data_IF_723202628911
#
_entry.id   IF_723202628911
#
_cell.length_a   1.000
_cell.length_b   1.000
_cell.length_c   1.000
_cell.angle_alpha   90.00
_cell.angle_beta   90.00
_cell.angle_gamma   90.00
#
_symmetry.space_group_name_H-M   'P 1'
#
loop_
_entity.id
_entity.type
_entity.pdbx_description
1 polymer ?
#
# COMPACT_ATOMS: atom_id res chain seq x y z
N UNK A 1 4.98 -16.58 -22.26
CA UNK A 1 4.86 -15.46 -21.02
C UNK A 1 4.11 -14.04 -21.10
N UNK A 2 3.36 -13.80 -20.37
CA UNK A 2 2.72 -12.65 -20.23
C UNK A 2 4.23 -11.44 -19.34
N UNK A 3 4.89 -11.23 -20.43
CA UNK A 3 5.69 -9.77 -19.99
C UNK A 3 5.18 -8.66 -19.30
N UNK A 4 4.29 -8.94 -18.14
CA UNK A 4 3.87 -7.71 -17.65
C UNK A 4 4.68 -6.85 -16.24
N UNK A 5 4.45 -5.77 -16.08
CA UNK A 5 5.24 -4.92 -15.21
C UNK A 5 4.80 -4.61 -13.72
N UNK A 6 5.21 -5.08 -12.75
CA UNK A 6 4.33 -4.53 -11.61
C UNK A 6 5.35 -3.31 -11.55
N UNK A 7 4.41 -2.33 -11.02
CA UNK A 7 5.01 -1.15 -10.94
C UNK A 7 4.27 -0.55 -9.29
N UNK A 8 5.43 0.17 -8.60
CA UNK A 8 5.28 0.81 -7.45
C UNK A 8 5.41 2.96 -7.46
N UNK A 9 4.83 3.03 -7.51
CA UNK A 9 4.36 4.40 -7.59
C UNK A 9 4.26 5.00 -6.14
N UNK A 10 4.73 6.83 -5.84
CA UNK A 10 4.10 7.02 -4.88
C UNK A 10 3.88 8.68 -5.38
N UNK A 11 3.23 9.44 -4.16
CA UNK A 11 2.49 10.50 -4.29
C UNK A 11 2.45 11.09 -2.90
N UNK A 12 3.83 12.21 -3.12
CA UNK A 12 3.60 13.22 -2.16
C UNK A 12 2.27 14.04 -2.09
N UNK A 13 1.74 14.18 -0.89
CA UNK A 13 1.17 14.54 -0.81
C UNK A 13 -0.72 15.01 -1.66
N UNK A 14 -0.86 13.63 -2.07
CA UNK A 14 -1.78 13.63 -3.10
C UNK A 14 -3.40 14.62 -2.46
N UNK A 15 -3.10 16.30 -2.66
CA UNK A 15 -4.65 16.49 -1.79
C UNK A 15 -5.77 16.11 -2.55
N UNK A 16 -5.85 15.50 -3.58
CA UNK A 16 -6.69 15.06 -4.91
C UNK A 16 -7.45 13.73 -4.35
N UNK A 17 -6.61 12.62 -3.60
CA UNK A 17 -7.07 11.58 -3.56
C UNK A 17 -7.94 11.60 -2.25
N UNK A 18 -9.24 11.00 -1.59
CA UNK A 18 -10.06 10.97 -0.42
C UNK A 18 -9.13 10.01 0.45
N UNK A 19 -9.12 9.14 -0.04
CA UNK A 19 -8.28 8.26 1.07
C UNK A 19 -7.30 8.61 1.78
N UNK A 20 -6.07 9.16 0.80
CA UNK A 20 -4.83 9.96 1.35
C UNK A 20 -5.20 11.02 2.09
N UNK A 21 -5.73 11.68 2.24
CA UNK A 21 -6.72 12.98 2.79
C UNK A 21 -7.37 12.93 3.89
N UNK A 22 -7.61 11.90 4.10
CA UNK A 22 -8.58 11.06 5.03
C UNK A 22 -7.47 10.49 6.33
N UNK A 23 -6.45 9.27 5.61
CA UNK A 23 -5.49 8.65 6.53
C UNK A 23 -4.30 9.80 7.13
N UNK A 24 -4.05 11.22 6.43
CA UNK A 24 -3.86 12.19 7.03
C UNK A 24 -4.05 12.76 8.17
N UNK A 25 -5.41 13.18 7.95
CA UNK A 25 -6.17 14.03 8.86
C UNK A 25 -6.27 13.35 9.78
N UNK A 26 -6.08 12.07 10.43
CA UNK A 26 -6.67 11.01 10.97
C UNK A 26 -5.73 10.84 12.27
N UNK A 27 -4.86 10.74 11.18
CA UNK A 27 -3.60 10.01 11.33
C UNK A 27 -3.34 8.07 11.25
N UNK A 28 -3.85 8.21 10.28
CA UNK A 28 -4.24 6.44 10.52
C UNK A 28 -3.69 5.91 9.16
N UNK A 29 -3.85 4.88 9.26
CA UNK A 29 -3.07 3.81 8.12
C UNK A 29 -4.05 3.50 7.24
N UNK A 30 -4.38 4.17 5.63
CA UNK A 30 -5.34 3.02 4.52
C UNK A 30 -4.72 2.09 4.17
N UNK A 31 -4.80 0.65 4.25
CA UNK A 31 -3.74 -0.19 3.48
C UNK A 31 -4.91 -1.39 2.70
N UNK A 32 -5.90 -0.83 2.83
CA UNK A 32 -7.07 -1.73 2.02
C UNK A 32 -7.99 -1.35 1.42
N UNK A 33 -7.97 -0.97 -0.13
CA UNK A 33 -8.87 -0.46 -0.92
C UNK A 33 -9.55 -0.95 -1.44
N UNK A 34 -11.61 -1.25 -1.74
CA UNK A 34 -11.80 -1.85 -2.87
C UNK A 34 -12.36 -1.45 -4.09
N UNK A 35 -12.40 -1.51 -5.06
CA UNK A 35 -13.38 -0.20 -6.21
C UNK A 35 -14.42 -0.96 -7.10
N UNK A 36 -15.52 -0.29 -7.12
CA UNK A 36 -16.38 -0.90 -7.90
C UNK A 36 -16.25 -0.36 -9.40
N UNK A 37 -16.30 -1.67 -10.27
CA UNK A 37 -16.11 -1.33 -11.82
C UNK A 37 -17.71 -1.06 -12.17
N UNK A 38 -17.72 0.21 -13.19
CA UNK A 38 -19.22 0.51 -13.50
C UNK A 38 -19.05 0.79 -15.09
N UNK A 39 -20.08 -0.26 -15.84
CA UNK A 39 -19.72 0.13 -16.99
C UNK A 39 -21.39 0.73 -17.54
N UNK A 40 -22.09 1.40 -17.12
CA UNK A 40 -23.37 1.87 -16.88
C UNK A 40 -23.15 3.41 -17.18
N UNK A 41 -23.70 3.90 -18.47
CA UNK A 41 -23.88 5.74 -18.71
C UNK A 41 -24.55 6.38 -17.41
N UNK A 42 -23.84 7.43 -16.61
CA UNK A 42 -24.14 7.79 -15.79
C UNK A 42 -24.22 7.63 -14.40
N UNK A 43 -23.71 6.26 -14.32
CA UNK A 43 -23.35 5.96 -13.02
C UNK A 43 -21.64 6.12 -12.86
N UNK A 44 -21.70 6.12 -11.30
CA UNK A 44 -19.83 6.17 -11.20
C UNK A 44 -19.54 5.11 -9.99
N UNK A 45 -18.51 5.22 -10.52
CA UNK A 45 -17.44 3.60 -9.66
C UNK A 45 -17.52 4.26 -8.11
N UNK A 46 -17.49 3.31 -7.27
CA UNK A 46 -17.18 3.68 -5.85
C UNK A 46 -16.15 2.83 -5.17
N UNK A 47 -14.91 4.05 -4.33
CA UNK A 47 -14.01 2.84 -3.33
C UNK A 47 -14.39 2.43 -2.24
N UNK A 48 -14.33 1.53 -1.37
CA UNK A 48 -14.72 1.19 0.00
C UNK A 48 -13.26 1.09 0.63
N UNK A 49 -12.97 1.50 2.20
CA UNK A 49 -12.04 1.39 2.72
C UNK A 49 -11.90 1.62 4.06
N UNK A 50 -11.01 0.72 4.93
CA UNK A 50 -10.91 0.80 6.00
C UNK A 50 -10.42 1.66 6.96
N UNK A 51 -10.98 2.42 7.50
CA UNK A 51 -10.23 3.57 8.58
C UNK A 51 -10.38 3.04 10.26
N UNK A 52 -8.96 3.14 10.96
CA UNK A 52 -9.24 2.73 12.52
C UNK A 52 -8.92 4.10 12.89
N UNK A 53 -9.63 5.24 13.79
CA UNK A 53 -9.87 5.93 14.11
C UNK A 53 -10.83 6.65 15.50
N UNK A 54 -10.41 7.21 16.37
CA UNK A 54 -11.13 7.42 17.28
C UNK A 54 -12.36 8.56 17.15
N UNK A 55 -11.81 9.05 16.77
CA UNK A 55 -13.00 10.27 15.88
C UNK A 55 -13.76 10.17 14.26
N UNK A 56 -14.34 10.30 13.99
CA UNK A 56 -15.29 10.64 12.08
C UNK A 56 -14.43 11.28 11.36
N UNK A 57 -13.74 11.04 10.24
CA UNK A 57 -13.49 11.84 9.61
C UNK A 57 -14.32 13.10 9.33
N UNK A 58 -13.71 14.26 9.33
CA UNK A 58 -14.51 15.52 9.03
C UNK A 58 -14.40 15.40 7.37
N UNK A 59 -15.28 14.95 6.87
CA UNK A 59 -14.89 14.55 5.46
C UNK A 59 -16.17 14.16 5.04
N UNK A 60 -17.12 14.97 4.10
CA UNK A 60 -18.41 15.12 3.58
C UNK A 60 -18.65 14.40 2.55
N UNK A 61 -17.87 14.17 1.41
CA UNK A 61 -17.04 13.57 0.72
C UNK A 61 -17.80 11.77 1.14
N UNK A 62 -17.09 11.30 2.38
CA UNK A 62 -17.29 9.80 2.82
C UNK A 62 -18.36 9.80 3.29
N UNK A 63 -19.42 8.56 2.55
CA UNK A 63 -20.42 7.32 3.83
C UNK A 63 -19.54 6.77 4.65
N UNK A 64 -20.09 6.81 5.50
CA UNK A 64 -20.18 5.65 6.39
C UNK A 64 -20.93 4.49 5.93
N UNK A 65 -20.42 3.28 5.64
CA UNK A 65 -21.33 1.99 5.47
C UNK A 65 -21.04 1.14 6.61
N UNK A 66 -20.16 1.01 7.25
CA UNK A 66 -20.37 0.13 8.50
C UNK A 66 -19.79 0.37 9.83
N UNK A 67 -19.42 -0.65 10.82
CA UNK A 67 -18.28 -0.31 11.83
C UNK A 67 -18.17 -1.51 12.88
N UNK A 68 -16.92 -1.81 12.99
CA UNK A 68 -16.18 -2.79 13.71
C UNK A 68 -15.42 -2.52 14.79
N UNK A 69 -16.41 -2.05 15.72
CA UNK A 69 -15.32 -1.68 16.74
C UNK A 69 -14.73 -0.34 16.46
N UNK A 70 -13.81 -0.37 16.74
CA UNK A 70 -12.89 0.82 16.38
C UNK A 70 -12.28 1.19 15.49
N UNK A 71 -12.86 -0.16 13.96
CA UNK A 71 -12.51 0.04 12.53
C UNK A 71 -14.24 0.66 11.69
N UNK A 72 -13.88 1.60 10.98
CA UNK A 72 -14.88 2.16 10.42
C UNK A 72 -15.21 1.76 8.94
N UNK A 73 -15.70 1.37 8.24
CA UNK A 73 -15.86 1.05 6.90
C UNK A 73 -16.64 2.37 6.10
N UNK A 74 -16.13 3.12 5.37
CA UNK A 74 -16.61 4.17 4.51
C UNK A 74 -16.55 4.05 2.84
N UNK A 75 -17.43 4.46 2.23
CA UNK A 75 -17.61 5.11 1.00
C UNK A 75 -16.80 6.07 0.45
N UNK A 76 -16.29 6.17 -0.64
CA UNK A 76 -16.27 7.26 -1.51
C UNK A 76 -16.96 7.04 -2.68
N UNK A 77 -17.55 8.14 -3.28
CA UNK A 77 -18.15 8.30 -4.80
C UNK A 77 -17.27 8.84 -5.97
N UNK A 78 -17.20 7.99 -6.57
CA UNK A 78 -16.16 9.17 -7.87
C UNK A 78 -16.61 9.48 -8.83
N UNK A 79 -16.66 10.76 -8.93
CA UNK A 79 -17.34 12.05 -9.72
C UNK A 79 -16.90 11.75 -11.48
N UNK A 80 -16.12 11.09 -11.65
CA UNK A 80 -15.52 10.48 -13.13
C UNK A 80 -14.55 11.68 -13.77
N UNK A 81 -14.12 12.54 -12.88
CA UNK A 81 -13.15 13.22 -13.20
C UNK A 81 -11.61 12.89 -13.22
N UNK A 82 -11.38 11.68 -13.07
CA UNK A 82 -10.46 11.22 -12.74
C UNK A 82 -9.36 11.96 -11.97
N UNK A 83 -9.54 12.75 -10.99
CA UNK A 83 -8.98 13.25 -10.42
C UNK A 83 -8.12 12.90 -9.30
N UNK A 84 -8.54 11.51 -8.67
CA UNK A 84 -7.61 10.64 -7.73
C UNK A 84 -6.60 10.01 -8.84
N UNK A 85 -5.50 9.64 -8.34
CA UNK A 85 -4.47 8.26 -8.64
C UNK A 85 -5.01 7.34 -8.87
N UNK A 86 -5.70 6.99 -8.13
CA UNK A 86 -7.00 5.62 -7.88
C UNK A 86 -7.90 5.59 -9.13
N UNK A 87 -8.38 6.73 -9.45
CA UNK A 87 -9.54 6.41 -10.58
C UNK A 87 -8.58 6.19 -11.90
N UNK A 88 -7.66 7.52 -12.10
CA UNK A 88 -6.74 7.39 -13.34
C UNK A 88 -6.25 5.82 -13.57
N UNK A 89 -5.98 5.21 -12.59
CA UNK A 89 -5.54 4.08 -13.05
C UNK A 89 -6.43 3.16 -13.38
N UNK A 90 -7.78 3.46 -13.27
CA UNK A 90 -9.03 2.33 -13.86
C UNK A 90 -9.10 2.88 -14.73
N UNK A 91 -8.91 3.78 -15.58
CA UNK A 91 -9.42 4.59 -17.28
C UNK A 91 -8.15 4.04 -17.81
N UNK A 92 -7.66 3.55 -17.46
CA UNK A 92 -5.74 2.26 -18.41
C UNK A 92 -6.26 0.84 -18.26
N UNK A 93 -7.49 0.18 -17.31
CA UNK A 93 -7.79 -0.95 -16.84
C UNK A 93 -6.29 -1.69 -15.95
N UNK A 94 -5.54 -0.59 -15.18
CA UNK A 94 -4.75 -0.89 -14.62
C UNK A 94 -5.50 -0.93 -12.97
N UNK A 95 -6.43 -1.92 -12.50
CA UNK A 95 -6.66 -2.00 -10.91
C UNK A 95 -5.61 -2.41 -9.95
N UNK A 96 -5.55 -1.37 -8.97
CA UNK A 96 -4.65 -1.20 -7.97
C UNK A 96 -4.54 -2.92 -7.23
N UNK A 97 -3.50 -2.55 -7.35
CA UNK A 97 -3.22 -4.46 -6.76
C UNK A 97 -2.71 -3.78 -4.68
N UNK A 98 -2.51 -3.20 -4.71
CA UNK A 98 -2.03 -2.20 -3.42
C UNK A 98 -2.40 -1.19 -2.93
N UNK A 99 -2.79 -0.71 -2.28
CA UNK A 99 -2.89 0.59 -1.39
C UNK A 99 -2.06 0.67 -0.25
N UNK A 100 -1.44 1.77 -0.04
CA UNK A 100 -1.11 2.68 1.14
C UNK A 100 -0.81 3.80 1.24
N UNK A 101 -1.99 4.29 2.45
CA UNK A 101 -1.90 6.13 2.78
C UNK A 101 -1.36 5.78 4.19
N UNK A 102 -0.75 6.85 4.37
CA UNK A 102 -0.12 7.36 5.97
C UNK A 102 0.66 8.46 5.78
N UNK A 103 -0.01 9.76 6.52
CA UNK A 103 0.76 10.78 6.85
C UNK A 103 0.89 11.67 5.55
N UNK A 104 -0.08 11.40 4.52
CA UNK A 104 0.01 12.32 3.58
C UNK A 104 0.80 12.23 2.52
N UNK A 105 1.09 10.55 2.26
CA UNK A 105 1.95 9.69 1.60
C UNK A 105 1.15 8.72 0.87
N UNK A 106 0.98 8.57 -0.48
CA UNK A 106 -0.03 7.31 -0.87
C UNK A 106 1.07 6.98 -1.78
N UNK A 107 1.36 5.31 -2.01
CA UNK A 107 2.17 4.22 -2.29
C UNK A 107 0.94 3.30 -3.30
N UNK A 108 0.73 3.38 -4.10
CA UNK A 108 0.13 2.84 -4.90
C UNK A 108 1.14 1.58 -5.81
N UNK A 109 0.62 -0.13 -5.89
CA UNK A 109 0.92 -1.15 -6.04
C UNK A 109 0.21 -1.13 -7.88
N UNK A 110 0.18 -1.64 -8.73
CA UNK A 110 -0.47 -1.85 -10.06
C UNK A 110 0.84 -2.53 -10.92
N UNK A 111 -0.46 -3.57 -11.68
CA UNK A 111 0.55 -4.56 -13.27
C UNK A 111 -0.03 -3.69 -14.31
N UNK A 112 1.19 -3.09 -15.20
CA UNK A 112 0.69 -3.32 -16.67
C UNK A 112 1.05 -4.78 -17.32
N UNK A 113 0.25 -4.83 -18.16
CA UNK A 113 0.05 -5.95 -19.24
C UNK A 113 1.45 -5.85 -20.02
N UNK A 114 1.75 -4.61 -20.41
CA UNK A 114 3.01 -4.70 -20.93
C UNK A 114 3.92 -3.17 -20.80
N UNK A 115 4.67 -3.29 -21.59
CA UNK A 115 5.43 -1.29 -21.43
C UNK A 115 4.90 -0.42 -22.28
N UNK A 116 3.86 -0.66 -22.84
CA UNK A 116 2.99 0.56 -23.66
C UNK A 116 2.24 0.87 -22.73
N UNK A 117 1.49 0.25 -22.33
CA UNK A 117 0.48 0.25 -21.40
C UNK A 117 1.20 1.09 -19.88
N UNK A 118 2.05 0.52 -19.03
CA UNK A 118 2.63 0.46 -18.21
C UNK A 118 3.67 2.61 -18.68
N UNK A 119 3.88 2.86 -20.00
CA UNK A 119 4.27 3.79 -20.48
C UNK A 119 3.34 5.08 -20.18
N UNK A 120 1.86 4.63 -21.20
CA UNK A 120 0.75 5.45 -21.13
C UNK A 120 0.27 5.92 -19.61
N UNK A 121 -0.08 4.83 -18.78
CA UNK A 121 -0.21 5.24 -17.37
C UNK A 121 0.62 6.03 -16.39
N UNK A 122 2.02 5.93 -16.57
CA UNK A 122 3.04 6.81 -16.04
C UNK A 122 3.02 7.84 -16.57
N UNK A 123 2.90 8.29 -18.02
CA UNK A 123 2.95 9.99 -18.57
C UNK A 123 1.43 10.29 -18.02
N UNK A 124 0.57 9.70 -18.48
CA UNK A 124 -0.68 10.36 -18.00
C UNK A 124 -0.95 10.87 -16.30
N UNK A 125 -0.25 9.95 -15.20
CA UNK A 125 -0.42 10.15 -14.24
C UNK A 125 1.11 11.16 -14.00
N UNK A 126 1.75 11.29 -14.27
CA UNK A 126 2.58 12.30 -14.43
C UNK A 126 2.30 13.63 -14.59
N UNK A 127 1.63 13.84 -15.95
CA UNK A 127 0.92 15.10 -16.37
C UNK A 127 -0.12 15.59 -15.16
N UNK A 128 -1.14 14.53 -14.67
CA UNK A 128 -1.88 15.19 -13.62
C UNK A 128 -1.00 15.00 -12.33
N UNK A 129 -0.46 14.66 -12.03
CA UNK A 129 0.16 13.82 -10.52
C UNK A 129 1.70 14.91 -10.72
N UNK A 130 2.08 15.64 -10.43
CA UNK A 130 3.52 16.23 -10.82
C UNK A 130 4.79 15.37 -9.53
N UNK A 131 3.80 15.49 -8.25
CA UNK A 131 4.63 14.82 -7.39
C UNK A 131 4.39 13.16 -7.83
N UNK A 132 4.29 12.87 -8.49
CA UNK A 132 4.34 10.99 -8.89
C UNK A 132 6.17 11.08 -8.74
N UNK A 133 6.39 9.89 -7.90
CA UNK A 133 7.78 9.53 -8.19
C UNK A 133 7.94 7.90 -8.16
N UNK A 134 8.33 6.92 -8.75
CA UNK A 134 8.60 5.51 -9.50
C UNK A 134 9.13 4.87 -8.37
N UNK A 135 9.22 4.46 -7.17
CA UNK A 135 9.98 3.58 -6.30
C UNK A 135 10.68 2.32 -6.83
N UNK A 136 9.59 1.54 -8.08
CA UNK A 136 9.96 0.40 -8.47
C UNK A 136 9.44 -0.12 -9.61
N UNK A 137 10.22 -0.93 -10.36
CA UNK A 137 9.12 -1.66 -11.56
C UNK A 137 10.01 -2.81 -11.82
N UNK A 138 9.24 -4.57 -11.50
CA UNK A 138 9.62 -5.23 -11.80
C UNK A 138 8.78 -5.86 -13.15
N UNK A 139 10.10 -6.63 -13.83
CA UNK A 139 9.33 -7.19 -14.82
C UNK A 139 9.25 -8.85 -14.45
N UNK A 140 8.14 -9.12 -15.05
CA UNK A 140 7.97 -10.49 -14.98
C UNK A 140 8.94 -11.08 -15.51
N UNK A 141 9.71 -12.61 -15.60
CA UNK A 141 10.88 -13.00 -15.55
C UNK A 141 10.43 -13.18 -17.24
N UNK A 142 11.00 -13.50 -18.59
CA UNK A 142 11.18 -13.51 -19.73
C UNK A 142 11.65 -14.73 -20.02
N UNK A 143 11.55 -16.18 -19.86
CA UNK A 143 12.07 -16.90 -20.15
C UNK A 143 12.95 -17.61 -19.74
N UNK A 144 13.17 -18.78 -18.92
CA UNK A 144 14.21 -19.70 -19.10
C UNK A 144 15.84 -19.08 -18.11
N UNK A 145 15.87 -18.12 -17.35
CA UNK A 145 16.59 -17.77 -15.79
C UNK A 145 15.46 -17.78 -14.98
N UNK A 146 16.11 -19.19 -14.45
CA UNK A 146 15.38 -18.46 -12.72
C UNK A 146 15.17 -17.73 -12.28
N UNK A 147 14.60 -16.67 -12.20
CA UNK A 147 14.42 -15.59 -11.19
C UNK A 147 13.88 -16.03 -10.34
N UNK A 148 14.25 -16.52 -9.04
CA UNK A 148 13.84 -16.99 -8.03
C UNK A 148 13.21 -16.22 -7.24
N UNK A 149 12.41 -15.97 -7.95
CA UNK A 149 11.13 -14.38 -7.44
C UNK A 149 10.21 -15.37 -6.44
N UNK A 150 10.09 -15.31 -5.32
CA UNK A 150 9.28 -15.65 -4.73
C UNK A 150 8.25 -15.37 -3.82
N UNK A 151 7.43 -15.53 -3.73
CA UNK A 151 6.00 -14.59 -3.12
C UNK A 151 5.82 -14.35 -2.23
N UNK A 152 6.06 -13.88 -1.68
CA UNK A 152 5.77 -13.24 -0.24
C UNK A 152 4.52 -12.42 0.27
N UNK A 153 3.96 -13.19 0.78
CA UNK A 153 2.38 -13.00 1.58
C UNK A 153 2.54 -12.04 2.99
N UNK A 154 2.60 -11.10 2.47
CA UNK A 154 2.69 -9.79 4.11
C UNK A 154 1.06 -10.01 4.94
N UNK A 155 0.44 -10.05 4.40
CA UNK A 155 -1.01 -10.51 5.28
C UNK A 155 -0.79 -11.46 6.42
N UNK A 156 0.37 -12.57 5.95
CA UNK A 156 0.19 -13.75 6.94
C UNK A 156 0.94 -13.00 8.51
N UNK A 157 1.75 -11.84 8.81
CA UNK A 157 2.09 -11.21 9.27
C UNK A 157 0.72 -10.07 10.22
N UNK A 158 0.79 -10.57 11.94
CA UNK A 158 0.42 -9.78 12.66
C UNK A 158 0.61 -8.17 12.38
N UNK A 159 -0.58 -6.87 13.00
CA UNK A 159 -0.49 -5.98 12.64
C UNK A 159 0.99 -5.42 13.32
N UNK A 160 1.29 -6.47 14.86
CA UNK A 160 2.39 -5.74 15.64
C UNK A 160 3.46 -6.59 15.31
N UNK A 161 3.74 -7.74 14.11
CA UNK A 161 4.71 -8.16 13.84
C UNK A 161 5.67 -7.25 12.81
N UNK A 162 3.87 -6.79 11.95
CA UNK A 162 4.68 -5.80 10.89
C UNK A 162 5.33 -4.38 11.21
N UNK A 163 4.70 -4.10 12.39
CA UNK A 163 5.16 -2.86 12.94
C UNK A 163 6.63 -2.59 13.90
N UNK A 164 7.11 -4.20 14.11
CA UNK A 164 7.84 -4.51 14.41
C UNK A 164 9.29 -4.68 13.61
N UNK A 165 8.84 -5.46 12.65
CA UNK A 165 10.10 -5.78 11.35
C UNK A 165 9.69 -3.96 10.82
N UNK A 166 9.38 -3.23 10.53
CA UNK A 166 9.27 -1.73 10.15
C UNK A 166 10.14 -0.91 10.74
N UNK A 167 9.59 -1.08 12.01
CA UNK A 167 10.65 0.01 12.86
C UNK A 167 12.35 -0.70 12.95
N UNK A 168 12.48 -1.86 13.29
CA UNK A 168 13.61 -2.25 13.14
C UNK A 168 14.32 -2.05 11.93
N UNK A 169 14.09 -2.11 10.60
CA UNK A 169 14.27 -2.03 9.42
C UNK A 169 14.48 -0.28 9.29
N UNK A 170 13.46 0.62 9.26
CA UNK A 170 13.66 2.02 9.78
C UNK A 170 14.97 2.55 10.20
N UNK A 171 15.32 2.10 11.39
CA UNK A 171 16.27 2.13 12.44
C UNK A 171 17.59 1.53 11.99
N UNK A 172 18.07 1.16 10.71
CA UNK A 172 19.22 0.32 10.26
C UNK A 172 19.48 -1.00 11.09
N UNK A 173 18.37 -1.63 11.80
CA UNK A 173 18.86 -2.73 12.73
C UNK A 173 19.72 -3.86 12.04
N UNK A 174 19.26 -4.13 10.40
CA UNK A 174 19.86 -5.09 9.71
C UNK A 174 21.06 -4.50 8.88
N UNK A 175 21.18 -2.83 9.15
CA UNK A 175 22.50 -2.36 8.21
C UNK A 175 23.43 -3.28 9.08
N UNK A 176 25.05 -2.82 8.52
CA UNK A 176 26.54 -3.26 8.49
C UNK A 176 27.43 -1.65 7.95
N UNK A 177 27.80 -0.85 9.33
CA UNK A 177 27.30 -1.03 10.70
C UNK A 177 25.93 -0.74 11.20
N UNK A 178 25.54 -1.15 12.21
CA UNK A 178 24.37 -1.02 12.46
C UNK A 178 23.79 0.15 12.80
N UNK A 179 22.86 0.62 12.38
CA UNK A 179 22.09 2.40 13.07
C UNK A 179 21.41 1.94 13.87
N UNK A 180 20.73 0.80 14.48
CA UNK A 180 20.45 0.45 16.33
C UNK A 180 20.59 -0.85 16.33
N UNK A 181 20.51 -1.16 17.86
CA UNK A 181 20.73 -2.21 18.21
C UNK A 181 19.13 -2.75 19.04
N UNK A 182 19.02 -3.77 19.10
CA UNK A 182 17.86 -4.45 19.69
C UNK A 182 17.34 -3.95 20.90
N UNK A 183 17.94 -3.25 21.92
CA UNK A 183 17.69 -2.55 23.06
C UNK A 183 16.71 -0.93 22.60
N UNK A 184 17.83 -0.54 21.65
CA UNK A 184 17.30 0.98 21.13
C UNK A 184 15.91 0.88 20.27
N UNK A 185 15.73 -0.13 19.56
CA UNK A 185 14.67 -0.81 19.10
C UNK A 185 13.16 -1.15 19.84
N UNK A 186 13.71 -1.87 20.58
CA UNK A 186 12.26 -2.00 21.65
C UNK A 186 12.19 -1.24 22.18
N UNK A 187 13.38 -0.14 23.13
CA UNK A 187 12.80 1.57 23.52
C UNK A 187 11.90 2.06 22.55
N UNK A 188 12.12 2.04 21.26
CA UNK A 188 11.36 2.71 20.33
C UNK A 188 10.27 2.29 20.45
N UNK A 189 9.36 1.14 20.37
CA UNK A 189 8.26 0.74 20.45
C UNK A 189 8.06 0.10 22.00
N UNK A 190 8.29 0.95 22.69
CA UNK A 190 7.64 0.49 23.45
C UNK A 190 7.84 -0.68 24.94
N UNK A 191 8.46 -1.27 24.53
CA UNK A 191 8.83 -3.16 24.88
C UNK A 191 9.98 -3.55 25.55
N UNK A 192 9.81 -4.36 25.89
CA UNK A 192 11.15 -4.92 26.53
C UNK A 192 11.75 -5.49 25.65
N UNK A 193 13.34 -5.91 25.21
CA UNK A 193 14.14 -6.71 24.21
C UNK A 193 13.38 -7.71 24.02
N UNK A 194 13.09 -9.09 24.87
CA UNK A 194 12.51 -10.01 24.73
C UNK A 194 11.35 -10.16 23.83
N UNK A 195 10.52 -9.28 23.92
CA UNK A 195 9.06 -9.29 23.20
C UNK A 195 9.74 -8.37 21.64
N UNK A 196 10.81 -7.61 21.46
CA UNK A 196 10.85 -7.29 20.57
C UNK A 196 11.58 -8.49 19.39
N UNK A 197 12.73 -9.23 20.46
CA UNK A 197 13.29 -10.42 19.55
C UNK A 197 12.12 -11.67 19.11
N UNK A 198 10.63 -11.83 20.37
CA UNK A 198 9.84 -12.69 19.40
C UNK A 198 9.13 -12.29 18.44
N UNK A 199 8.37 -10.97 18.93
CA UNK A 199 7.60 -10.73 17.16
C UNK A 199 9.05 -10.33 16.12
N UNK A 200 9.74 -9.85 15.77
CA UNK A 200 11.25 -10.45 14.88
C UNK A 200 11.17 -11.44 14.63
N UNK A 201 11.63 -12.67 15.75
CA UNK A 201 11.30 -13.58 15.01
C UNK A 201 10.19 -14.55 14.48
N UNK A 202 9.19 -13.85 14.92
CA UNK A 202 7.72 -14.89 14.33
C UNK A 202 7.75 -14.30 13.23
N UNK A 203 8.02 -12.98 12.60
CA UNK A 203 8.08 -11.88 11.49
C UNK A 203 8.69 -12.62 10.51
N UNK A 204 9.83 -12.64 10.82
CA UNK A 204 10.81 -13.33 10.06
C UNK A 204 10.61 -15.15 9.54
N UNK A 205 10.11 -14.99 10.75
CA UNK A 205 10.20 -17.02 10.36
C UNK A 205 8.94 -17.14 8.90
N UNK A 206 7.67 -16.36 9.51
CA UNK A 206 6.81 -15.83 8.31
C UNK A 206 7.30 -15.67 6.49
N UNK A 207 8.24 -14.52 7.07
CA UNK A 207 8.62 -14.16 5.64
C UNK A 207 9.79 -15.33 5.00
N UNK A 208 10.43 -16.12 6.03
CA UNK A 208 11.36 -16.89 5.34
C UNK A 208 10.51 -18.11 4.99
N UNK A 209 9.70 -18.54 5.56
CA UNK A 209 8.74 -19.80 5.19
C UNK A 209 8.25 -19.41 3.38
N UNK A 210 7.79 -18.65 3.56
CA UNK A 210 7.27 -18.26 2.36
C UNK A 210 8.37 -18.03 0.87
N UNK A 211 9.87 -17.52 1.40
CA UNK A 211 10.88 -17.48 0.86
C UNK A 211 11.97 -19.03 0.67
N UNK A 212 11.11 -20.10 1.59
CA UNK A 212 11.87 -21.22 1.28
C UNK A 212 10.97 -22.46 0.96
N UNK A 213 9.74 -21.96 0.13
CA UNK A 213 8.67 -22.38 -0.28
C UNK A 213 8.14 -23.85 0.77
N UNK A 214 8.33 -23.43 2.11
CA UNK A 214 7.68 -24.21 3.14
C UNK A 214 6.37 -24.07 3.25
N UNK A 215 5.20 -23.68 2.43
CA UNK A 215 4.09 -23.50 1.96
C UNK A 215 2.80 -24.47 1.59
#
# INVERSE_FOLDING_TARGET
MPAGIRATVEFDSPSVCPVASVAHSTDSVVDSVSTSVVSTPGEVSVSEFVLEADDPPDASALEPIFSYGSKHLYRYTHDGSADCPCECLGEFGCPVDRYFAQRGSLTLVFHAADYEQLQAVIGELRDRFPGLDIKRLVRSPTGDAPGDSVFVDRGKLTARQLEVLQTAYDMGYFERPRGANATEVAAELDINQSTFSEHLAAALTKLLGDVLEEG
#
